data_IF_273524934031
#
_entry.id   IF_273524934031
#
_cell.length_a   1.000
_cell.length_b   1.000
_cell.length_c   1.000
_cell.angle_alpha   90.00
_cell.angle_beta   90.00
_cell.angle_gamma   90.00
#
_symmetry.space_group_name_H-M   'P 1'
#
loop_
_entity.id
_entity.type
_entity.pdbx_description
1 polymer ?
#
# COMPACT_ATOMS: atom_id res chain seq x y z
N UNK A 1 9.71 -1.56 -6.80
CA UNK A 1 9.64 -0.45 -6.87
C UNK A 1 8.88 -0.02 -5.41
N UNK A 2 9.21 1.27 -4.83
CA UNK A 2 8.42 1.26 -3.47
C UNK A 2 6.97 2.33 -3.67
N UNK A 3 5.91 1.86 -3.88
CA UNK A 3 5.04 1.90 -4.48
C UNK A 3 3.57 3.24 -3.31
N UNK A 4 5.41 3.92 -2.55
CA UNK A 4 4.50 4.66 -1.68
C UNK A 4 4.88 6.43 -1.79
N UNK A 5 3.90 6.70 -1.95
CA UNK A 5 3.49 8.69 -2.05
C UNK A 5 3.32 9.08 -0.85
N UNK A 6 4.64 10.17 -0.31
CA UNK A 6 4.27 10.96 0.58
C UNK A 6 4.88 12.44 0.24
N UNK A 7 4.04 13.24 0.66
CA UNK A 7 4.02 14.71 -0.31
C UNK A 7 3.91 15.84 1.44
N UNK A 8 4.85 16.26 1.76
CA UNK A 8 4.19 17.22 2.62
C UNK A 8 4.05 18.89 2.17
N UNK A 9 3.31 19.63 2.86
CA UNK A 9 2.59 21.10 2.64
C UNK A 9 2.90 21.43 4.04
N UNK A 10 4.31 22.65 3.99
CA UNK A 10 3.87 23.59 5.55
C UNK A 10 3.42 24.96 4.96
N UNK A 11 2.62 25.52 5.64
CA UNK A 11 2.47 26.49 6.48
C UNK A 11 3.31 27.32 7.69
N UNK A 12 2.58 28.34 8.27
CA UNK A 12 3.37 29.28 9.21
C UNK A 12 2.48 28.31 10.61
N UNK A 13 1.66 28.10 10.44
CA UNK A 13 0.64 27.54 11.39
C UNK A 13 0.45 25.80 11.61
N UNK A 14 0.22 25.61 10.28
CA UNK A 14 -0.60 24.34 9.84
C UNK A 14 0.55 23.38 8.63
N UNK A 15 0.87 22.37 8.83
CA UNK A 15 1.24 21.34 8.31
C UNK A 15 0.42 20.15 7.77
N UNK A 16 0.23 19.94 6.71
CA UNK A 16 -0.03 18.74 5.78
C UNK A 16 0.28 17.80 4.98
N UNK A 17 0.20 16.84 5.05
CA UNK A 17 1.31 15.35 4.46
C UNK A 17 0.15 14.57 3.31
N UNK A 18 0.76 14.41 2.32
CA UNK A 18 -0.58 13.64 1.48
C UNK A 18 0.46 12.42 1.64
N UNK A 19 -0.60 10.30 1.70
CA UNK A 19 0.20 9.41 2.33
C UNK A 19 -0.43 8.84 1.96
N UNK A 20 0.08 7.91 0.66
CA UNK A 20 -0.42 7.12 -0.23
C UNK A 20 0.28 5.34 0.27
N UNK A 21 0.08 4.71 1.08
CA UNK A 21 1.10 3.09 1.56
C UNK A 21 1.60 2.46 0.42
N UNK A 22 0.13 2.18 -0.27
CA UNK A 22 0.04 1.14 -1.63
C UNK A 22 -0.93 1.01 -2.30
N UNK A 23 -0.43 1.19 -3.82
CA UNK A 23 -1.27 1.66 -4.83
C UNK A 23 -2.38 0.51 -4.87
N UNK A 24 -2.43 -0.81 -4.25
CA UNK A 24 -3.14 -1.79 -4.19
C UNK A 24 -4.50 -1.26 -3.35
N UNK A 25 -4.49 -0.33 -2.61
CA UNK A 25 -5.56 0.17 -1.26
C UNK A 25 -6.32 1.57 -2.21
N UNK A 26 -7.37 0.90 -2.34
CA UNK A 26 -8.26 2.43 -3.06
C UNK A 26 -8.69 3.60 -2.14
N UNK A 27 -7.59 3.74 -1.50
CA UNK A 27 -8.01 5.21 -0.51
C UNK A 27 -6.32 5.64 -0.11
N UNK A 28 -6.19 6.88 0.11
CA UNK A 28 -5.12 7.51 0.75
C UNK A 28 -5.47 8.67 2.00
N UNK A 29 -4.17 8.92 2.87
CA UNK A 29 -4.73 9.98 4.03
C UNK A 29 -4.17 11.06 3.85
N UNK A 30 -4.69 11.74 4.57
CA UNK A 30 -4.03 13.54 4.75
C UNK A 30 -3.99 13.00 6.32
N UNK A 31 -2.84 13.56 6.66
CA UNK A 31 -2.50 14.07 7.93
C UNK A 31 -1.89 15.44 7.88
N UNK A 32 -3.39 15.87 9.18
CA UNK A 32 -2.56 17.26 9.24
C UNK A 32 -2.22 17.83 10.73
N UNK A 33 -1.31 18.95 11.20
CA UNK A 33 -0.62 18.90 12.34
C UNK A 33 -0.74 20.54 12.22
N UNK A 34 -0.76 20.94 13.54
CA UNK A 34 -0.60 22.38 13.89
C UNK A 34 0.95 22.69 14.44
N UNK A 35 0.96 23.97 14.09
CA UNK A 35 2.20 24.58 15.58
C UNK A 35 1.93 24.93 16.84
N UNK A 36 2.27 24.33 17.91
CA UNK A 36 1.79 24.99 19.75
C UNK A 36 1.94 25.97 20.12
N UNK A 37 2.18 26.42 20.82
CA UNK A 37 2.23 27.60 21.05
C UNK A 37 3.21 27.79 21.54
N UNK A 38 4.26 26.93 22.45
CA UNK A 38 5.76 26.75 22.57
C UNK A 38 6.24 26.82 21.03
N UNK A 39 5.65 26.96 20.01
CA UNK A 39 6.79 27.17 18.09
C UNK A 39 7.08 25.66 18.00
N UNK A 40 6.89 24.01 18.82
CA UNK A 40 6.71 23.03 18.32
C UNK A 40 5.93 22.88 17.53
N UNK A 41 5.70 21.68 16.56
CA UNK A 41 4.75 21.09 15.52
C UNK A 41 4.31 19.67 16.29
N UNK A 42 2.83 19.67 16.43
CA UNK A 42 2.04 18.04 16.45
C UNK A 42 2.91 17.31 16.11
N UNK A 43 3.06 15.43 17.09
CA UNK A 43 3.87 14.61 16.27
C UNK A 43 2.59 13.48 15.90
N UNK A 44 2.87 13.33 14.96
CA UNK A 44 1.37 12.18 14.62
C UNK A 44 2.15 10.77 15.26
N UNK A 45 3.29 10.73 15.48
CA UNK A 45 3.48 9.72 16.50
C UNK A 45 3.64 9.40 17.93
N UNK A 46 2.94 10.73 18.58
CA UNK A 46 2.56 10.77 19.66
C UNK A 46 0.67 10.73 19.70
N UNK A 47 -0.03 10.92 17.98
CA UNK A 47 -1.07 10.60 18.28
C UNK A 47 -1.77 12.03 18.02
N UNK A 48 -1.04 12.90 17.47
CA UNK A 48 -1.44 14.43 17.74
C UNK A 48 -1.40 14.85 16.45
N UNK A 49 -1.93 15.80 15.95
CA UNK A 49 -2.64 16.31 14.69
C UNK A 49 -4.05 15.22 14.46
N UNK A 50 -4.30 15.66 13.25
CA UNK A 50 -5.61 14.69 12.62
C UNK A 50 -5.65 14.22 11.54
N UNK A 51 -5.17 12.82 11.10
CA UNK A 51 -5.53 12.18 10.42
C UNK A 51 -6.89 11.19 9.24
N UNK A 52 -6.83 11.85 8.36
CA UNK A 52 -8.01 11.24 7.44
C UNK A 52 -8.16 10.52 6.40
N UNK A 53 -8.89 9.32 6.15
CA UNK A 53 -8.96 8.14 5.02
C UNK A 53 -10.06 9.00 4.07
N UNK A 54 -9.10 8.72 2.71
CA UNK A 54 -10.19 9.51 1.69
C UNK A 54 -9.96 8.70 0.96
N UNK A 55 -11.35 8.10 0.54
CA UNK A 55 -11.58 7.11 -1.24
C UNK A 55 -11.60 7.70 -2.39
N UNK A 56 -11.54 6.75 -3.35
CA UNK A 56 -11.40 6.86 -4.91
C UNK A 56 -12.56 8.37 -5.21
N UNK A 57 -13.69 8.64 -5.23
CA UNK A 57 -14.39 9.24 -5.21
C UNK A 57 -14.28 10.54 -4.66
N UNK A 58 -13.88 10.72 -3.41
CA UNK A 58 -13.65 11.99 -2.75
C UNK A 58 -11.92 12.39 -3.48
N UNK A 59 -10.82 11.66 -3.91
CA UNK A 59 -9.62 12.04 -4.19
C UNK A 59 -10.49 13.26 -5.98
N UNK A 60 -11.70 12.37 -6.25
CA UNK A 60 -12.26 12.69 -8.02
C UNK A 60 -12.99 14.41 -7.33
N UNK A 61 -13.33 14.22 -6.12
CA UNK A 61 -14.33 16.05 -5.98
C UNK A 61 -13.27 16.44 -5.47
N UNK A 62 -11.99 16.08 -5.23
CA UNK A 62 -10.62 16.95 -4.47
C UNK A 62 -10.06 17.47 -5.95
N UNK A 63 -9.81 16.48 -6.81
CA UNK A 63 -9.55 17.06 -8.00
C UNK A 63 -10.33 18.05 -8.94
N UNK A 64 -11.68 17.87 -9.06
CA UNK A 64 -12.77 18.71 -9.81
C UNK A 64 -12.37 20.26 -9.00
N UNK A 65 -12.32 20.38 -7.45
CA UNK A 65 -12.23 21.75 -7.14
C UNK A 65 -10.83 22.16 -7.39
N UNK A 66 -9.17 21.37 -7.41
CA UNK A 66 -8.26 21.81 -7.62
C UNK A 66 -8.06 22.11 -9.09
N UNK A 67 -8.50 21.57 -9.94
CA UNK A 67 -8.83 21.88 -11.64
C UNK A 67 -10.11 23.14 -11.56
N UNK A 68 -10.14 23.83 -10.41
CA UNK A 68 -11.63 24.40 -10.90
C UNK A 68 -12.78 23.85 -12.08
N UNK A 69 -12.70 22.72 -11.83
CA UNK A 69 -13.92 22.44 -11.98
C UNK A 69 -15.84 22.56 -11.39
N UNK A 70 -15.11 23.01 -9.91
CA UNK A 70 -16.02 23.37 -8.70
C UNK A 70 -15.49 23.94 -8.31
N UNK A 71 -16.21 25.22 -7.66
CA UNK A 71 -15.46 26.32 -6.63
C UNK A 71 -15.35 25.74 -4.97
N UNK A 72 -15.67 24.82 -4.86
CA UNK A 72 -16.00 24.30 -3.60
C UNK A 72 -16.46 22.83 -3.40
N UNK A 73 -15.91 22.07 -2.67
CA UNK A 73 -16.55 20.72 -1.99
C UNK A 73 -16.33 20.67 -0.86
N UNK A 74 -17.20 19.90 -0.14
CA UNK A 74 -17.53 19.47 1.50
C UNK A 74 -18.12 18.20 1.69
N UNK A 75 -17.18 17.46 2.72
CA UNK A 75 -18.17 16.37 3.07
C UNK A 75 -17.99 16.12 4.89
N UNK A 76 -18.38 15.05 5.17
CA UNK A 76 -18.48 14.79 6.43
C UNK A 76 -18.22 13.21 7.01
N UNK A 77 -16.98 13.18 7.79
CA UNK A 77 -16.82 11.86 8.26
C UNK A 77 -17.24 11.48 9.50
N UNK A 78 -17.80 10.65 9.44
CA UNK A 78 -17.94 9.76 10.79
C UNK A 78 -17.31 8.61 11.61
N UNK A 79 -16.33 8.68 12.45
CA UNK A 79 -15.57 7.95 12.67
C UNK A 79 -15.62 7.77 14.45
N UNK A 80 -16.33 6.92 15.16
CA UNK A 80 -16.59 6.51 16.55
C UNK A 80 -17.50 7.03 17.02
N UNK A 81 -18.28 7.83 16.39
CA UNK A 81 -19.20 9.02 16.84
C UNK A 81 -18.93 10.69 16.65
N UNK A 82 -17.70 10.32 16.50
CA UNK A 82 -16.80 11.77 16.05
C UNK A 82 -16.94 12.24 14.75
N UNK A 83 -17.82 13.57 14.52
CA UNK A 83 -17.67 13.84 13.16
C UNK A 83 -17.11 15.35 12.65
N UNK A 84 -16.23 14.77 11.73
CA UNK A 84 -15.17 15.50 10.87
C UNK A 84 -15.33 16.30 9.95
N UNK A 85 -16.47 17.16 10.13
CA UNK A 85 -16.43 18.35 8.78
C UNK A 85 -15.01 18.75 7.64
N UNK A 86 -15.46 18.22 6.27
CA UNK A 86 -14.03 18.46 5.38
C UNK A 86 -14.42 19.26 4.04
N UNK A 87 -13.82 19.79 4.27
CA UNK A 87 -14.33 21.18 3.16
C UNK A 87 -12.41 21.72 2.16
N UNK A 88 -12.96 21.68 0.63
CA UNK A 88 -12.16 22.10 -0.15
C UNK A 88 -12.68 23.50 -0.78
N UNK A 89 -12.06 24.84 -0.88
CA UNK A 89 -13.03 25.97 -1.07
C UNK A 89 -11.61 26.83 -1.85
N UNK A 90 -11.82 27.45 -2.99
CA UNK A 90 -10.89 28.40 -3.65
C UNK A 90 -11.08 29.81 -2.73
N UNK A 91 -10.32 30.55 -2.28
CA UNK A 91 -10.51 31.94 -1.93
C UNK A 91 -9.37 33.15 -3.01
N UNK A 92 -10.92 33.33 -4.10
CA UNK A 92 -10.10 34.03 -5.43
C UNK A 92 -9.55 33.18 -5.97
N UNK A 93 -8.63 33.87 -6.76
CA UNK A 93 -7.78 32.63 -8.01
C UNK A 93 -7.04 32.33 -7.54
N UNK A 94 -6.02 32.75 -6.55
CA UNK A 94 -4.75 32.41 -6.36
C UNK A 94 -4.35 31.39 -4.68
N UNK A 95 -5.52 30.79 -3.80
CA UNK A 95 -5.26 30.40 -2.74
C UNK A 95 -6.60 29.25 -2.35
N UNK A 96 -5.89 28.30 -2.37
CA UNK A 96 -6.93 27.04 -2.43
C UNK A 96 -6.98 26.95 -0.30
N UNK A 97 -8.15 26.54 0.32
CA UNK A 97 -8.23 26.23 1.65
C UNK A 97 -8.73 24.54 1.70
N UNK A 98 -7.88 24.12 2.50
CA UNK A 98 -8.56 22.77 2.88
C UNK A 98 -8.68 22.48 4.32
N UNK A 99 -9.54 22.50 4.68
CA UNK A 99 -10.17 22.55 6.15
C UNK A 99 -10.16 20.77 6.38
N UNK A 100 -9.96 20.20 7.30
CA UNK A 100 -10.75 19.12 8.25
C UNK A 100 -10.65 19.60 9.84
N UNK A 101 -12.03 19.18 10.14
CA UNK A 101 -12.36 19.48 11.48
C UNK A 101 -11.43 20.83 11.73
N UNK A 102 -10.49 21.16 12.70
CA UNK A 102 -10.10 22.41 13.05
C UNK A 102 -8.31 22.36 12.57
N UNK A 103 -8.37 21.92 11.68
CA UNK A 103 -6.90 22.14 10.87
C UNK A 103 -7.21 22.70 9.55
N UNK A 104 -7.15 24.28 9.46
CA UNK A 104 -7.33 24.79 8.40
C UNK A 104 -5.50 24.77 8.05
N UNK A 105 -5.75 24.51 6.31
CA UNK A 105 -4.98 24.52 5.35
C UNK A 105 -4.75 25.66 4.36
N UNK A 106 -3.91 26.33 4.08
CA UNK A 106 -4.00 26.94 2.91
C UNK A 106 -2.99 26.55 1.92
N UNK A 107 -3.04 26.38 0.70
CA UNK A 107 -2.22 26.03 0.11
C UNK A 107 -2.15 27.27 -1.64
N UNK A 108 -0.62 27.83 -1.47
CA UNK A 108 -0.29 28.19 -2.53
C UNK A 108 -0.45 27.88 -4.16
N UNK A 109 -0.25 28.85 -5.36
CA UNK A 109 -0.71 28.09 -6.52
C UNK A 109 0.22 27.31 -6.95
N UNK A 110 1.83 26.81 -6.43
CA UNK A 110 2.67 25.94 -6.83
C UNK A 110 2.47 24.67 -5.90
N UNK A 111 2.30 24.84 -4.85
CA UNK A 111 1.21 23.83 -3.76
C UNK A 111 -0.20 22.85 -4.69
N UNK A 112 -0.88 23.79 -5.04
CA UNK A 112 -1.75 23.35 -5.84
C UNK A 112 -1.55 22.38 -7.04
N UNK A 113 -0.53 22.80 -7.91
CA UNK A 113 -0.24 22.54 -8.47
C UNK A 113 0.51 21.10 -9.06
N UNK A 114 1.26 21.01 -7.56
CA UNK A 114 1.95 19.59 -6.95
C UNK A 114 1.02 18.94 -6.33
N UNK A 115 -0.20 19.40 -5.75
CA UNK A 115 -1.21 18.54 -4.86
C UNK A 115 -2.07 17.84 -6.24
N UNK A 116 -2.14 18.65 -6.98
CA UNK A 116 -2.88 18.21 -8.57
C UNK A 116 -2.29 16.89 -8.92
N UNK A 117 -0.99 17.04 -10.12
CA UNK A 117 -0.36 16.20 -10.16
C UNK A 117 -0.23 14.90 -9.80
N UNK A 118 0.35 14.75 -8.30
CA UNK A 118 -0.01 13.74 -7.60
C UNK A 118 -1.00 12.97 -7.06
N UNK A 119 -2.29 13.53 -7.03
CA UNK A 119 -3.19 12.97 -6.58
C UNK A 119 -4.09 12.37 -8.07
N UNK A 120 -3.69 13.06 -9.06
CA UNK A 120 -4.09 12.34 -10.33
C UNK A 120 -2.95 11.28 -10.96
N UNK A 121 -1.84 10.93 -10.26
CA UNK A 121 -0.94 10.28 -10.54
C UNK A 121 -1.45 8.97 -9.48
N UNK A 122 -2.05 9.19 -8.54
CA UNK A 122 -2.33 8.38 -7.06
C UNK A 122 -4.06 7.64 -7.85
N UNK A 123 -4.96 8.59 -8.05
CA UNK A 123 -5.82 8.09 -8.77
C UNK A 123 -5.84 7.23 -9.74
N UNK A 124 -4.85 7.54 -10.78
CA UNK A 124 -4.37 6.56 -11.49
C UNK A 124 -4.02 5.15 -11.24
N UNK A 125 -3.05 4.87 -10.37
CA UNK A 125 -2.77 4.07 -10.02
C UNK A 125 -3.47 2.79 -9.46
N UNK A 126 -4.44 3.73 -8.39
CA UNK A 126 -5.43 2.98 -7.57
C UNK A 126 -7.08 2.50 -8.72
N UNK A 127 -6.55 2.98 -9.72
CA UNK A 127 -7.77 2.47 -10.31
C UNK A 127 -7.38 1.52 -11.40
N UNK A 128 -6.00 1.38 -11.58
CA UNK A 128 -5.48 0.32 -12.56
C UNK A 128 -5.13 -1.04 -11.81
N UNK A 129 -4.68 -0.52 -10.00
CA UNK A 129 -4.33 -1.59 -9.29
C UNK A 129 -5.19 -2.13 -7.91
N UNK A 130 -6.10 -1.15 -7.54
CA UNK A 130 -6.71 -1.62 -6.42
C UNK A 130 -8.16 -1.63 -7.12
N UNK A 131 -8.94 -1.54 -7.89
CA UNK A 131 -9.99 -1.93 -8.65
C UNK A 131 -9.68 -3.15 -9.61
N UNK A 132 -8.93 -3.62 -9.89
CA UNK A 132 -9.02 -5.27 -10.18
C UNK A 132 -8.82 -6.03 -9.09
N UNK A 133 -10.57 -7.13 -9.31
CA UNK A 133 -10.54 -8.33 -8.84
C UNK A 133 -9.31 -9.20 -9.15
N UNK A 134 -8.40 -9.43 -7.73
CA UNK A 134 -7.55 -11.13 -7.86
C UNK A 134 -8.37 -12.11 -8.79
N UNK A 135 -8.72 -12.26 -9.87
CA UNK A 135 -9.34 -13.43 -10.21
C UNK A 135 -8.74 -14.79 -9.85
N UNK A 136 -7.15 -14.48 -9.65
CA UNK A 136 -6.27 -15.92 -9.58
C UNK A 136 -6.51 -15.94 -8.06
N UNK A 137 -7.26 -15.32 -6.89
CA UNK A 137 -7.63 -15.82 -5.53
C UNK A 137 -8.26 -16.87 -5.72
N UNK A 138 -9.45 -16.54 -6.50
CA UNK A 138 -10.97 -17.47 -6.55
C UNK A 138 -10.50 -18.71 -6.94
N UNK A 139 -9.59 -18.91 -7.89
CA UNK A 139 -9.24 -20.24 -8.88
C UNK A 139 -8.70 -21.45 -7.54
N UNK A 140 -7.94 -20.76 -6.12
CA UNK A 140 -7.64 -22.14 -5.40
C UNK A 140 -8.89 -22.72 -5.01
N UNK A 141 -10.00 -22.48 -4.59
CA UNK A 141 -10.93 -23.13 -3.78
C UNK A 141 -11.41 -24.07 -5.11
N UNK A 142 -11.56 -24.48 -5.87
CA UNK A 142 -12.32 -25.68 -6.73
C UNK A 142 -11.66 -26.91 -7.04
N UNK A 143 -12.01 -27.47 -5.51
CA UNK A 143 -11.42 -28.67 -5.13
C UNK A 143 -12.38 -29.55 -6.29
N UNK A 144 -11.46 -30.20 -7.35
CA UNK A 144 -11.73 -31.47 -8.10
C UNK A 144 -12.09 -32.60 -7.54
N UNK A 145 -13.18 -33.43 -7.18
CA UNK A 145 -13.14 -34.98 -6.85
C UNK A 145 -12.15 -35.77 -7.75
N UNK A 146 -11.33 -36.71 -7.46
CA UNK A 146 -11.01 -37.20 -8.43
C UNK A 146 -11.71 -38.81 -8.73
N UNK A 147 -11.65 -38.77 -10.20
CA UNK A 147 -12.79 -40.02 -10.16
C UNK A 147 -11.90 -39.98 -12.01
N UNK A 148 -10.80 -41.14 -12.39
CA UNK A 148 -10.76 -42.31 -13.05
C UNK A 148 -10.32 -41.91 -14.29
N UNK A 149 -8.92 -43.08 -14.57
CA UNK A 149 -8.07 -43.36 -15.82
C UNK A 149 -8.42 -43.38 -16.91
N UNK A 150 -7.62 -42.91 -17.85
CA UNK A 150 -6.80 -43.42 -19.39
C UNK A 150 -8.32 -43.59 -20.22
N UNK A 151 -7.32 -43.78 -21.90
CA UNK A 151 -5.82 -43.73 -22.18
C UNK A 151 -5.33 -42.91 -22.75
N UNK A 152 -4.35 -43.19 -23.60
CA UNK A 152 -3.54 -42.57 -24.58
C UNK A 152 -4.02 -42.52 -25.97
N UNK A 153 -3.68 -41.40 -26.81
CA UNK A 153 -3.58 -41.85 -27.59
C UNK A 153 -2.24 -40.37 -28.41
N UNK A 154 -1.15 -40.97 -29.07
CA UNK A 154 -0.19 -40.27 -29.28
C UNK A 154 -0.51 -39.67 -31.18
N UNK A 155 -0.77 -38.40 -30.90
CA UNK A 155 -0.05 -38.07 -32.43
C UNK A 155 0.99 -36.68 -32.43
N UNK A 156 2.03 -36.92 -32.77
CA UNK A 156 3.56 -35.66 -32.93
C UNK A 156 2.59 -35.22 -34.65
N UNK A 157 3.26 -33.49 -34.57
CA UNK A 157 3.44 -32.73 -35.46
C UNK A 157 4.23 -31.03 -35.15
N UNK A 158 5.25 -31.23 -35.13
CA UNK A 158 6.05 -30.16 -35.73
C UNK A 158 6.03 -28.37 -35.53
N UNK A 159 6.85 -27.70 -34.93
CA UNK A 159 7.20 -26.26 -35.06
C UNK A 159 6.97 -25.22 -36.34
N UNK A 160 6.66 -24.02 -36.27
CA UNK A 160 7.79 -22.70 -35.88
C UNK A 160 7.93 -22.03 -35.29
N UNK A 161 8.89 -21.58 -35.40
CA UNK A 161 9.79 -20.87 -34.39
C UNK A 161 9.65 -19.49 -35.21
N UNK A 162 8.80 -18.29 -34.05
CA UNK A 162 8.90 -17.16 -33.72
C UNK A 162 9.40 -16.61 -32.53
N UNK A 163 10.62 -16.28 -33.07
CA UNK A 163 11.25 -15.08 -31.37
C UNK A 163 10.22 -13.97 -31.14
N UNK A 164 9.75 -13.48 -30.86
CA UNK A 164 9.88 -11.97 -29.90
C UNK A 164 10.34 -12.06 -28.56
N UNK A 165 11.91 -11.37 -28.80
CA UNK A 165 12.51 -11.25 -26.99
C UNK A 165 11.10 -9.61 -26.52
N UNK A 166 10.62 -10.27 -25.61
CA UNK A 166 10.17 -9.17 -24.21
C UNK A 166 10.33 -9.84 -23.32
N UNK A 167 11.82 -9.20 -22.77
CA UNK A 167 11.59 -9.84 -21.30
C UNK A 167 10.52 -9.30 -20.61
N UNK A 168 10.05 -9.46 -19.84
CA UNK A 168 9.20 -9.14 -18.39
C UNK A 168 9.50 -9.81 -17.39
N UNK A 169 10.05 -9.87 -16.36
CA UNK A 169 10.62 -10.28 -15.60
C UNK A 169 9.48 -10.07 -14.25
N UNK A 170 9.23 -11.13 -13.94
CA UNK A 170 8.44 -11.31 -13.04
C UNK A 170 8.40 -12.81 -12.39
N UNK A 171 9.54 -13.35 -11.96
CA UNK A 171 9.92 -14.54 -11.19
C UNK A 171 9.81 -13.78 -9.87
N UNK A 172 8.68 -14.30 -9.13
CA UNK A 172 8.43 -14.36 -7.60
C UNK A 172 9.78 -15.40 -7.14
N UNK A 173 10.96 -14.70 -6.93
CA UNK A 173 12.16 -15.26 -6.79
C UNK A 173 11.67 -15.75 -4.92
N UNK A 174 11.80 -16.99 -5.18
CA UNK A 174 11.48 -17.87 -3.63
C UNK A 174 13.19 -18.23 -3.33
N UNK A 175 13.46 -18.13 -2.04
CA UNK A 175 14.48 -18.41 -1.45
C UNK A 175 14.18 -19.68 -0.44
N UNK A 176 14.49 -20.79 -0.83
CA UNK A 176 14.60 -21.88 -0.14
C UNK A 176 15.89 -21.87 1.41
N UNK A 177 14.95 -21.56 2.64
CA UNK A 177 15.75 -21.58 4.01
C UNK A 177 15.65 -22.82 4.83
N UNK A 178 16.51 -22.84 5.50
CA UNK A 178 16.17 -23.98 6.53
C UNK A 178 16.60 -22.96 8.29
N UNK A 179 15.71 -23.49 8.85
CA UNK A 179 15.47 -22.94 10.45
C UNK A 179 14.76 -23.48 11.12
N UNK A 180 14.43 -23.17 12.31
CA UNK A 180 13.88 -23.61 13.37
C UNK A 180 12.65 -22.47 13.82
N UNK A 181 11.79 -23.12 14.13
CA UNK A 181 10.60 -21.60 14.77
C UNK A 181 10.89 -21.27 16.58
N UNK A 182 11.74 -20.44 16.93
CA UNK A 182 11.83 -20.03 17.68
C UNK A 182 10.55 -18.90 18.58
N UNK A 183 9.37 -18.43 17.81
CA UNK A 183 8.63 -17.65 18.57
C UNK A 183 8.03 -17.14 17.46
N UNK A 184 6.38 -16.81 17.73
CA UNK A 184 5.20 -16.82 16.47
C UNK A 184 4.79 -15.12 17.17
N UNK A 185 4.33 -14.55 16.25
CA UNK A 185 2.99 -13.39 16.57
C UNK A 185 2.03 -13.65 15.79
N UNK A 186 1.21 -12.52 15.96
CA UNK A 186 -0.10 -13.12 15.10
C UNK A 186 0.42 -12.07 13.17
N UNK A 187 1.36 -11.87 13.29
CA UNK A 187 1.71 -11.06 11.68
C UNK A 187 3.35 -11.57 11.31
N UNK A 188 3.84 -12.23 12.29
CA UNK A 188 5.36 -12.92 11.82
C UNK A 188 5.77 -14.02 12.58
N UNK A 189 6.47 -14.72 12.53
CA UNK A 189 7.48 -16.02 13.06
C UNK A 189 8.77 -15.47 12.85
N UNK A 190 9.72 -15.86 14.08
CA UNK A 190 10.87 -16.01 14.62
C UNK A 190 11.24 -17.01 13.77
N UNK A 191 12.03 -16.94 12.74
CA UNK A 191 13.01 -18.24 12.54
C UNK A 191 15.18 -17.99 13.14
N UNK A 192 15.00 -18.83 13.91
CA UNK A 192 16.93 -19.63 13.66
C UNK A 192 17.46 -20.17 12.87
N UNK A 193 17.74 -19.75 11.82
CA UNK A 193 18.36 -20.35 10.64
C UNK A 193 19.85 -21.31 10.95
N UNK A 194 20.26 -22.10 10.20
CA UNK A 194 20.95 -23.01 10.41
C UNK A 194 22.51 -22.65 10.49
N UNK A 195 22.48 -21.39 9.71
CA UNK A 195 24.21 -20.49 10.39
C UNK A 195 23.97 -19.64 11.89
N UNK A 196 22.60 -20.16 12.52
CA UNK A 196 22.55 -19.47 14.11
C UNK A 196 21.85 -18.08 14.33
N UNK A 197 21.72 -17.14 13.23
CA UNK A 197 21.15 -16.27 13.08
C UNK A 197 19.34 -16.51 13.57
N UNK A 198 18.89 -15.43 14.44
CA UNK A 198 17.51 -15.12 14.71
C UNK A 198 17.25 -14.36 13.72
N UNK A 199 16.01 -14.18 13.12
CA UNK A 199 15.47 -13.50 12.49
C UNK A 199 14.11 -13.42 12.03
N UNK A 200 13.43 -12.38 12.08
CA UNK A 200 11.82 -12.21 12.37
C UNK A 200 11.03 -12.25 10.91
N UNK A 201 10.67 -12.71 10.29
CA UNK A 201 10.09 -12.78 8.92
C UNK A 201 8.70 -12.47 9.08
N UNK A 202 8.12 -12.22 8.22
CA UNK A 202 6.17 -11.48 7.93
C UNK A 202 5.80 -12.72 7.68
N UNK A 203 4.55 -13.32 7.89
CA UNK A 203 3.66 -14.25 7.36
C UNK A 203 3.51 -14.19 5.81
N UNK A 204 3.67 -12.87 5.66
CA UNK A 204 3.24 -12.78 4.39
C UNK A 204 4.14 -13.15 2.97
N UNK A 205 5.13 -13.32 3.88
CA UNK A 205 6.52 -13.58 3.18
C UNK A 205 7.16 -15.16 3.02
N UNK A 206 6.51 -15.98 4.11
CA UNK A 206 6.40 -17.08 3.83
C UNK A 206 5.92 -17.83 3.01
N UNK A 207 5.74 -18.32 1.61
CA UNK A 207 5.29 -19.53 1.51
C UNK A 207 5.10 -20.73 1.16
N UNK A 208 5.44 -21.00 2.13
CA UNK A 208 5.85 -23.22 2.15
C UNK A 208 4.51 -22.95 3.68
N UNK A 209 4.40 -24.22 3.80
CA UNK A 209 3.51 -24.37 4.71
C UNK A 209 4.53 -24.80 5.72
N UNK A 210 4.02 -24.31 6.94
CA UNK A 210 5.46 -24.84 8.31
C UNK A 210 4.42 -25.44 9.53
N UNK A 211 5.10 -25.98 10.64
CA UNK A 211 3.91 -26.45 11.63
C UNK A 211 4.47 -25.47 13.19
N UNK A 212 4.08 -24.84 13.58
CA UNK A 212 4.45 -24.07 14.86
C UNK A 212 5.11 -25.04 16.10
N UNK A 213 4.52 -25.90 16.18
CA UNK A 213 4.51 -27.15 17.33
C UNK A 213 5.46 -28.11 16.71
N UNK A 214 6.48 -27.99 15.90
CA UNK A 214 7.45 -28.97 15.60
C UNK A 214 9.02 -27.99 16.18
N UNK A 215 9.88 -28.37 17.12
CA UNK A 215 11.24 -27.73 17.71
C UNK A 215 12.18 -28.59 16.67
N UNK A 216 11.75 -28.93 15.67
CA UNK A 216 12.76 -29.17 14.61
C UNK A 216 13.32 -28.26 13.42
N UNK A 217 14.02 -28.17 12.76
CA UNK A 217 15.02 -27.76 11.33
C UNK A 217 13.53 -27.81 10.26
N UNK A 218 12.76 -26.89 10.03
CA UNK A 218 11.99 -27.05 8.63
C UNK A 218 12.46 -26.11 7.37
N UNK A 219 11.98 -26.84 6.12
CA UNK A 219 12.17 -25.84 5.08
C UNK A 219 11.30 -24.82 5.08
N UNK A 220 11.58 -23.82 4.42
CA UNK A 220 10.29 -22.20 4.00
C UNK A 220 10.68 -21.89 3.04
N UNK A 221 9.80 -21.83 2.09
CA UNK A 221 10.46 -20.64 0.94
C UNK A 221 9.68 -19.37 1.19
N UNK A 222 10.61 -18.49 1.35
CA UNK A 222 10.79 -16.99 1.90
C UNK A 222 11.46 -16.53 0.53
N UNK A 223 9.75 -15.29 0.11
CA UNK A 223 10.74 -14.10 -0.85
C UNK A 223 11.73 -13.32 -0.63
N UNK A 224 12.70 -13.81 -1.76
CA UNK A 224 14.13 -13.64 -1.36
C UNK A 224 14.19 -11.95 -1.55
N UNK A 225 13.31 -10.78 -1.72
CA UNK A 225 13.25 -9.83 -1.25
C UNK A 225 13.67 -9.57 -0.02
N UNK A 226 13.10 -10.20 1.01
CA UNK A 226 13.32 -10.21 2.71
C UNK A 226 14.08 -10.33 2.72
N UNK A 227 15.02 -11.56 2.06
CA UNK A 227 16.27 -11.75 2.73
C UNK A 227 17.26 -10.79 2.08
N UNK A 228 17.26 -10.55 1.19
CA UNK A 228 18.31 -9.28 0.45
C UNK A 228 18.65 -8.16 1.59
N UNK A 229 16.97 -7.67 2.23
CA UNK A 229 16.89 -6.62 2.74
C UNK A 229 17.36 -6.34 3.77
N UNK A 230 16.94 -7.45 4.24
CA UNK A 230 17.86 -7.88 6.13
C UNK A 230 19.43 -7.94 5.81
N UNK A 231 19.83 -8.44 4.54
CA UNK A 231 21.47 -9.30 4.22
C UNK A 231 21.34 -10.22 5.27
N UNK A 232 20.70 -11.19 5.02
CA UNK A 232 20.69 -12.23 5.73
C UNK A 232 21.29 -13.11 4.83
N UNK A 233 22.38 -13.85 5.80
CA UNK A 233 23.31 -15.10 5.00
C UNK A 233 22.62 -15.99 5.44
N UNK A 234 22.39 -16.53 3.60
CA UNK A 234 21.99 -18.78 4.18
C UNK A 234 22.87 -19.40 3.71
#
# INVERSE_FOLDING_TARGET
MVDNHNQSFFGQSTGMFIQSSSKNEPFFFLQFIKKKGDGSWEKPSLREGKRVKFGLEEIIMILHVLKKKSNSWSTVHIFKDEKTPISVKWEGDQKIWINVGDYPKMLSIPQVEIMKLLLDHILQEKIEFATIRDIDRENKEIIIPKTQKSPEIKRKTEKPKIEIVEEISSKDDLTEVKGMIRGETEKAVLLKLDNGAENWFPKSTIKSQYSPEQENSQKFLIDTWIIEKNKIAI
#
